data_IF_139643950373
#
_entry.id   IF_139643950373
#
_cell.length_a   1.000
_cell.length_b   1.000
_cell.length_c   1.000
_cell.angle_alpha   90.00
_cell.angle_beta   90.00
_cell.angle_gamma   90.00
#
_symmetry.space_group_name_H-M   'P 1'
#
loop_
_entity.id
_entity.type
_entity.pdbx_description
1 polymer ?
#
# COMPACT_ATOMS: atom_id res chain seq x y z
N UNK A 1 12.14 7.03 -16.14
CA UNK A 1 11.03 5.97 -16.65
C UNK A 1 10.52 7.00 -17.35
N UNK A 2 9.45 6.66 -18.34
CA UNK A 2 8.18 6.57 -19.18
C UNK A 2 6.99 6.76 -18.21
N UNK A 3 5.66 7.74 -18.49
CA UNK A 3 4.64 7.16 -18.08
C UNK A 3 4.13 5.85 -18.02
N UNK A 4 4.31 5.13 -18.89
CA UNK A 4 3.91 3.93 -19.45
C UNK A 4 4.85 3.10 -18.27
N UNK A 5 6.29 3.38 -17.98
CA UNK A 5 7.15 2.55 -17.51
C UNK A 5 6.61 2.61 -16.38
N UNK A 6 5.88 3.80 -15.56
CA UNK A 6 6.14 4.20 -14.24
C UNK A 6 4.78 3.35 -13.99
N UNK A 7 3.84 3.51 -14.95
CA UNK A 7 2.32 2.74 -14.89
C UNK A 7 2.57 1.00 -14.27
N UNK A 8 3.30 0.42 -15.28
CA UNK A 8 4.12 -0.97 -14.88
C UNK A 8 4.76 -0.98 -13.80
N UNK A 9 5.51 -0.30 -13.10
CA UNK A 9 6.26 -0.35 -12.05
C UNK A 9 5.37 -0.47 -10.95
N UNK A 10 4.23 0.38 -10.86
CA UNK A 10 3.32 0.65 -9.52
C UNK A 10 2.77 -0.21 -9.52
N UNK A 11 2.22 -1.30 -10.74
CA UNK A 11 1.61 -2.44 -10.72
C UNK A 11 1.77 -3.62 -10.10
N UNK A 12 3.24 -3.82 -10.51
CA UNK A 12 4.45 -4.45 -10.12
C UNK A 12 4.53 -4.09 -8.83
N UNK A 13 4.50 -3.27 -7.93
CA UNK A 13 4.51 -2.87 -6.58
C UNK A 13 3.50 -3.12 -6.18
N UNK A 14 2.62 -3.10 -6.78
CA UNK A 14 1.08 -3.62 -5.81
C UNK A 14 1.01 -5.46 -6.04
N UNK A 15 1.16 -6.20 -6.90
CA UNK A 15 1.11 -7.38 -6.94
C UNK A 15 2.21 -7.87 -5.94
N UNK A 16 3.72 -7.02 -5.85
CA UNK A 16 4.24 -7.86 -4.69
C UNK A 16 3.87 -7.58 -3.60
N UNK A 17 3.34 -6.49 -2.99
CA UNK A 17 2.73 -6.51 -2.09
C UNK A 17 1.55 -7.38 -1.70
N UNK A 18 0.38 -7.70 -2.67
CA UNK A 18 -0.68 -8.81 -2.77
C UNK A 18 0.33 -10.11 -2.32
N UNK A 19 1.48 -10.44 -3.14
CA UNK A 19 2.54 -11.68 -2.83
C UNK A 19 2.97 -11.87 -1.67
N UNK A 20 3.44 -10.63 -1.01
CA UNK A 20 3.82 -10.91 0.45
C UNK A 20 3.11 -11.06 1.66
N UNK A 21 2.06 -10.87 1.07
CA UNK A 21 0.48 -11.18 1.79
C UNK A 21 0.05 -12.07 1.64
N UNK A 22 -0.15 -12.88 0.28
CA UNK A 22 -0.33 -14.15 0.22
C UNK A 22 0.39 -15.27 1.06
N UNK A 23 1.46 -14.83 0.72
CA UNK A 23 2.76 -15.95 1.56
C UNK A 23 2.70 -16.23 2.56
N UNK A 24 2.81 -14.69 3.33
CA UNK A 24 2.31 -13.96 5.37
C UNK A 24 0.95 -15.29 5.65
N UNK A 25 0.17 -15.37 4.74
CA UNK A 25 -0.90 -15.25 5.43
C UNK A 25 -1.83 -16.99 4.63
N UNK A 26 -0.77 -17.75 4.01
CA UNK A 26 -1.13 -18.72 3.30
C UNK A 26 -2.04 -19.90 4.40
N UNK A 27 -1.69 -19.82 5.47
CA UNK A 27 -2.64 -21.24 6.27
C UNK A 27 -4.27 -20.56 6.50
N UNK A 28 -3.81 -19.23 6.71
CA UNK A 28 -5.24 -18.35 7.15
C UNK A 28 -5.55 -17.47 5.96
N UNK A 29 -5.03 -17.18 5.07
CA UNK A 29 -6.39 -16.60 4.09
C UNK A 29 -5.91 -17.41 2.68
N UNK A 30 -6.88 -17.34 2.07
CA UNK A 30 -6.98 -17.48 0.78
C UNK A 30 -7.45 -16.73 -0.65
N UNK A 31 -7.35 -17.00 -1.71
CA UNK A 31 -7.97 -16.10 -3.09
C UNK A 31 -7.95 -15.09 -2.92
N UNK A 32 -7.25 -14.12 -2.28
CA UNK A 32 -7.25 -13.04 -2.81
C UNK A 32 -6.11 -12.44 -3.59
N UNK A 33 -7.05 -11.95 -5.14
CA UNK A 33 -6.04 -11.39 -5.92
C UNK A 33 -6.25 -9.97 -6.80
N UNK A 34 -6.93 -9.04 -5.41
CA UNK A 34 -6.74 -7.58 -5.56
C UNK A 34 -7.41 -7.22 -4.09
N UNK A 35 -7.02 -6.06 -3.39
CA UNK A 35 -7.21 -5.72 -2.34
C UNK A 35 -8.43 -5.77 -1.40
N UNK A 36 -9.44 -5.49 -2.53
CA UNK A 36 -11.21 -5.42 -1.86
C UNK A 36 -11.24 -6.85 -1.51
N UNK A 37 -10.12 -8.37 -1.98
CA UNK A 37 -10.73 -9.70 -1.25
C UNK A 37 -10.29 -9.81 0.09
N UNK A 38 -9.53 -8.87 0.42
CA UNK A 38 -9.25 -8.86 1.86
C UNK A 38 -10.38 -8.54 2.95
N UNK A 39 -11.38 -8.25 2.55
CA UNK A 39 -12.64 -7.67 3.32
C UNK A 39 -13.60 -9.51 3.76
N UNK A 40 -12.87 -10.54 3.00
CA UNK A 40 -13.05 -11.58 3.10
C UNK A 40 -13.25 -12.25 4.88
N UNK A 41 -11.86 -11.85 4.52
CA UNK A 41 -11.12 -12.35 5.77
C UNK A 41 -10.62 -11.19 7.13
N UNK A 42 -10.75 -10.09 6.52
CA UNK A 42 -10.38 -8.87 7.23
C UNK A 42 -11.18 -7.58 6.98
N UNK A 43 -12.52 -7.58 7.25
CA UNK A 43 -13.19 -6.38 7.43
C UNK A 43 -12.98 -5.05 7.49
N UNK A 44 -11.94 -5.07 8.44
CA UNK A 44 -11.75 -3.70 8.91
C UNK A 44 -10.66 -3.31 8.30
N UNK A 45 -9.55 -4.15 7.55
CA UNK A 45 -7.92 -4.00 7.24
C UNK A 45 -8.54 -2.69 6.22
N UNK A 46 -7.47 -1.80 6.34
CA UNK A 46 -7.67 -0.38 5.60
C UNK A 46 -6.92 -0.15 4.39
N UNK A 47 -6.14 -1.31 4.30
CA UNK A 47 -5.77 -1.99 2.66
C UNK A 47 -6.49 -2.74 2.09
N UNK A 48 -7.96 -3.12 2.38
CA UNK A 48 -8.79 -3.85 1.14
C UNK A 48 -9.82 -2.82 0.80
N UNK A 49 -9.73 -1.10 1.18
CA UNK A 49 -10.24 -0.44 0.41
C UNK A 49 -9.34 0.29 -0.85
N UNK A 50 -7.82 0.42 -0.95
CA UNK A 50 -7.12 0.33 -1.95
C UNK A 50 -7.78 -0.14 -3.21
N UNK A 51 -8.17 1.92 -4.05
CA UNK A 51 -8.72 1.46 -5.51
C UNK A 51 -7.47 1.82 -6.67
N UNK A 52 -6.42 2.82 -6.21
CA UNK A 52 -5.23 2.89 -7.06
C UNK A 52 -4.11 2.88 -6.81
N UNK A 53 -3.10 2.48 -7.25
CA UNK A 53 -1.45 2.52 -6.69
C UNK A 53 -0.75 3.41 -8.20
N UNK A 54 -0.58 4.90 -7.79
CA UNK A 54 0.21 5.09 -9.03
C UNK A 54 1.67 5.70 -8.74
N UNK A 55 2.27 5.97 -9.86
CA UNK A 55 3.87 6.14 -9.61
C UNK A 55 4.12 7.82 -10.53
N UNK A 56 3.65 8.49 -9.35
CA UNK A 56 4.11 9.93 -10.37
C UNK A 56 5.78 10.00 -10.76
N UNK A 57 6.25 9.26 -9.77
CA UNK A 57 7.92 9.35 -10.27
C UNK A 57 8.48 8.14 -9.85
N UNK A 58 9.76 7.77 -10.11
CA UNK A 58 10.47 6.65 -9.99
C UNK A 58 10.87 7.15 -8.44
N UNK A 59 10.38 5.76 -7.42
CA UNK A 59 11.00 5.66 -6.22
C UNK A 59 9.52 6.76 -5.38
N UNK A 60 8.54 6.77 -6.25
CA UNK A 60 7.29 7.78 -5.11
C UNK A 60 6.33 6.53 -5.21
N UNK A 61 5.32 6.38 -4.74
CA UNK A 61 4.13 5.55 -5.15
C UNK A 61 2.96 6.52 -4.61
N UNK A 62 1.63 6.97 -5.26
CA UNK A 62 0.31 7.18 -4.68
C UNK A 62 -1.11 6.33 -4.61
N UNK A 63 -1.27 5.67 -3.42
CA UNK A 63 -1.79 4.60 -3.11
C UNK A 63 -3.32 5.37 -2.74
N UNK A 64 -4.56 5.26 -3.75
CA UNK A 64 -5.94 5.75 -3.39
C UNK A 64 -6.97 5.03 -2.50
N UNK A 65 -7.48 5.40 -1.18
CA UNK A 65 -8.52 4.68 -0.79
C UNK A 65 -9.86 5.05 -1.46
N UNK A 66 -10.69 4.36 -1.59
CA UNK A 66 -11.97 4.76 -1.61
C UNK A 66 -12.76 5.10 -0.06
N UNK A 67 -13.96 5.82 0.01
CA UNK A 67 -14.36 6.50 1.22
C UNK A 67 -14.77 5.38 2.09
N UNK A 68 -14.36 5.03 3.64
CA UNK A 68 -14.91 3.66 4.19
C UNK A 68 -15.51 4.16 5.47
N UNK A 69 -16.13 2.97 5.99
CA UNK A 69 -16.19 3.03 7.75
C UNK A 69 -14.82 3.25 8.76
N UNK A 70 -14.00 4.38 9.24
CA UNK A 70 -12.77 4.15 9.57
C UNK A 70 -13.10 3.46 10.82
N UNK A 71 -12.13 2.66 11.32
CA UNK A 71 -12.36 1.51 12.54
C UNK A 71 -11.40 2.39 13.84
N UNK A 72 -10.91 3.17 13.69
CA UNK A 72 -9.96 4.14 14.85
C UNK A 72 -9.77 5.69 13.95
N UNK A 73 -9.03 6.02 13.08
CA UNK A 73 -9.31 7.34 12.30
C UNK A 73 -8.93 7.50 11.13
N UNK A 74 -9.11 8.60 10.20
CA UNK A 74 -8.60 8.43 9.16
C UNK A 74 -6.99 8.66 9.01
N UNK A 75 -6.24 9.63 10.10
CA UNK A 75 -4.71 9.54 10.14
C UNK A 75 -4.26 8.42 10.40
N UNK A 76 -4.75 7.43 11.52
CA UNK A 76 -4.26 6.37 12.02
C UNK A 76 -4.38 5.18 10.79
N UNK A 77 -5.41 4.65 9.89
CA UNK A 77 -5.65 3.78 9.04
C UNK A 77 -4.46 4.08 7.60
N UNK A 78 -4.82 5.76 7.35
CA UNK A 78 -3.64 6.09 6.16
C UNK A 78 -2.53 5.86 6.64
N UNK A 79 -1.71 6.00 8.16
CA UNK A 79 -0.85 5.79 8.01
C UNK A 79 -0.21 4.20 8.24
N UNK A 80 -1.32 3.66 8.36
CA UNK A 80 -1.38 2.19 8.54
C UNK A 80 -0.81 1.90 7.05
N UNK A 81 -1.69 1.53 6.32
CA UNK A 81 -1.52 1.49 4.79
C UNK A 81 0.01 2.22 4.12
N UNK A 82 0.42 3.27 4.53
CA UNK A 82 1.53 3.84 4.06
C UNK A 82 2.66 3.32 4.84
N UNK A 83 2.60 3.06 5.81
CA UNK A 83 3.91 2.75 6.89
C UNK A 83 4.09 1.53 6.72
N UNK A 84 2.77 0.18 6.43
CA UNK A 84 3.09 -1.11 6.16
C UNK A 84 3.20 -1.66 4.47
N UNK A 85 2.83 -0.96 3.85
CA UNK A 85 2.82 -1.08 2.51
C UNK A 85 4.59 -0.41 1.98
N UNK A 86 4.91 0.53 2.98
CA UNK A 86 6.58 0.37 2.56
C UNK A 86 7.32 -0.51 3.06
N UNK A 87 7.18 -0.89 4.53
CA UNK A 87 7.70 -1.75 5.33
C UNK A 87 7.84 -3.23 4.08
N UNK A 88 6.75 -3.68 3.40
CA UNK A 88 6.94 -4.97 2.85
C UNK A 88 7.46 -4.43 1.04
N UNK A 89 7.10 -3.55 1.17
CA UNK A 89 7.64 -3.34 -0.51
C UNK A 89 9.37 -2.77 -0.50
N UNK A 90 9.25 -1.80 0.66
CA UNK A 90 11.23 -0.99 0.67
C UNK A 90 11.84 -1.98 0.72
N UNK A 91 11.88 -3.51 1.86
CA UNK A 91 12.82 -4.32 1.73
C UNK A 91 13.41 -4.96 0.46
N UNK A 92 12.73 -5.04 -0.87
CA UNK A 92 12.93 -5.33 -2.05
C UNK A 92 13.22 -4.42 -3.00
N UNK A 93 12.87 -3.14 -2.84
CA UNK A 93 12.88 -1.49 -3.33
C UNK A 93 13.68 -1.02 -2.88
N UNK A 94 14.75 -0.77 -3.00
CA UNK A 94 15.75 -0.22 -2.43
C UNK A 94 15.74 1.65 -2.89
N UNK A 95 14.69 1.87 -4.05
CA UNK A 95 14.86 3.15 -4.38
C UNK A 95 13.54 3.70 -4.01
N UNK A 96 12.72 2.68 -3.03
CA UNK A 96 11.25 3.32 -3.02
C UNK A 96 11.70 4.57 -2.20
N UNK A 97 11.06 5.53 -1.86
CA UNK A 97 11.78 6.84 -0.89
C UNK A 97 10.31 7.47 -0.58
N UNK A 98 9.34 7.37 -1.21
CA UNK A 98 8.08 7.89 -0.51
C UNK A 98 6.77 7.46 -0.81
N UNK A 99 6.05 6.79 -0.16
CA UNK A 99 4.49 6.57 -0.39
C UNK A 99 3.56 7.87 0.37
N UNK A 100 2.39 8.31 -0.49
CA UNK A 100 1.50 9.30 -0.47
C UNK A 100 0.13 8.38 -0.34
N UNK A 101 -0.47 8.40 0.88
CA UNK A 101 -1.90 7.70 0.71
C UNK A 101 -3.01 8.67 0.77
N UNK A 102 -4.01 8.58 0.21
CA UNK A 102 -4.55 9.91 0.20
C UNK A 102 -6.31 8.94 -0.21
N UNK A 103 -7.26 9.53 0.65
CA UNK A 103 -9.11 8.90 0.17
C UNK A 103 -9.28 10.05 -1.21
N UNK A 104 -9.95 9.10 -1.86
CA UNK A 104 -10.51 9.16 -3.37
C UNK A 104 -10.88 10.75 -3.53
N UNK A 105 -11.88 11.31 -2.30
CA UNK A 105 -12.39 12.45 -2.26
C UNK A 105 -10.90 13.84 -1.72
N UNK A 106 -10.14 13.14 -1.65
CA UNK A 106 -8.86 14.11 -0.90
C UNK A 106 -8.97 14.41 0.34
N UNK A 107 -10.59 14.19 1.00
CA UNK A 107 -10.29 14.84 2.57
C UNK A 107 -8.87 14.77 3.66
N UNK A 108 -8.56 13.69 3.12
CA UNK A 108 -7.31 12.67 3.88
C UNK A 108 -6.11 12.55 3.36
N UNK A 109 -4.83 12.88 3.80
CA UNK A 109 -3.81 12.51 3.29
C UNK A 109 -2.44 12.09 4.37
N UNK A 110 -1.94 11.14 3.81
CA UNK A 110 -0.77 10.83 4.56
C UNK A 110 0.38 10.73 4.04
N UNK A 111 1.68 11.16 4.28
CA UNK A 111 3.06 10.73 3.57
C UNK A 111 3.89 9.83 4.50
N UNK A 112 4.33 8.65 4.01
CA UNK A 112 5.26 7.63 4.76
C UNK A 112 6.75 7.69 3.40
N UNK A 113 7.50 8.12 4.23
CA UNK A 113 8.98 8.51 4.25
C UNK A 113 10.04 7.19 4.28
N UNK A 114 11.10 6.97 3.37
CA UNK A 114 11.87 6.32 3.33
C UNK A 114 12.91 6.12 5.14
N UNK A 115 13.10 7.62 5.44
CA UNK A 115 13.54 8.09 6.40
C UNK A 115 12.88 7.97 7.61
N UNK A 116 11.44 7.67 7.58
CA UNK A 116 10.87 7.71 9.21
C UNK A 116 10.87 5.71 9.43
N UNK A 117 11.43 5.10 8.53
CA UNK A 117 11.75 3.39 8.42
C UNK A 117 13.17 3.25 9.57
N UNK A 118 12.89 2.15 10.85
CA UNK A 118 13.87 1.99 11.15
C UNK A 118 14.85 0.95 10.23
N UNK A 119 15.91 1.00 9.92
CA UNK A 119 16.68 -0.17 9.24
C UNK A 119 16.49 -1.82 9.70
N UNK A 120 15.83 -2.07 8.57
CA UNK A 120 15.53 -3.88 8.94
C UNK A 120 17.09 -4.09 9.20
N UNK A 121 17.36 -4.49 10.29
CA UNK A 121 18.80 -4.87 10.58
C UNK A 121 18.80 -6.56 9.96
N UNK A 122 19.53 -7.26 9.08
CA UNK A 122 19.63 -8.52 8.26
C UNK A 122 20.10 -9.46 9.42
#
# INVERSE_FOLDING_TARGET
>A
MTEEELAVWADEKLQQWMDDINESWEGVVKDIHQPSDFLKWYPTDPHSHIISVEAPAYGELVITLEPYKWESSPTDDLAYVGSNTTLRIGEREPHLERITVLTQDGEHRYVATRAQWPPMKG
#
